data_IF_483839315263
#
_entry.id   IF_483839315263
#
_cell.length_a   1.000
_cell.length_b   1.000
_cell.length_c   1.000
_cell.angle_alpha   90.00
_cell.angle_beta   90.00
_cell.angle_gamma   90.00
#
_symmetry.space_group_name_H-M   'P 1'
#
loop_
_entity.id
_entity.type
_entity.pdbx_description
1 polymer ?
#
# COMPACT_ATOMS: atom_id res chain seq x y z
N UNK A 1 14.77 -7.02 3.71
CA UNK A 1 14.27 -7.44 4.62
C UNK A 1 12.76 -8.15 4.16
N UNK A 2 12.71 -9.12 4.13
CA UNK A 2 11.41 -9.84 3.54
C UNK A 2 10.30 -10.17 5.23
N UNK A 3 9.01 -9.84 4.68
CA UNK A 3 8.33 -8.87 5.66
C UNK A 3 7.10 -10.32 5.61
N UNK A 4 6.73 -10.80 4.18
CA UNK A 4 5.85 -12.06 4.07
C UNK A 4 6.62 -12.72 2.55
N UNK A 5 6.03 -13.66 2.66
CA UNK A 5 6.64 -14.55 0.76
C UNK A 5 6.73 -13.50 -0.63
N UNK A 6 5.84 -12.24 -1.00
CA UNK A 6 5.69 -11.84 -1.78
C UNK A 6 6.23 -10.31 -1.69
N UNK A 7 6.26 -9.30 -0.46
CA UNK A 7 6.43 -8.01 0.05
C UNK A 7 8.16 -8.18 1.34
N UNK A 8 8.65 -7.07 0.50
CA UNK A 8 9.56 -6.72 1.45
C UNK A 8 9.54 -5.10 1.91
N UNK A 9 10.41 -5.48 3.29
CA UNK A 9 10.20 -4.07 4.08
C UNK A 9 10.77 -2.90 2.68
N UNK A 10 11.70 -3.11 2.01
CA UNK A 10 12.07 -1.65 0.79
C UNK A 10 10.80 -1.66 0.09
N UNK A 11 9.82 -2.29 -0.15
CA UNK A 11 9.31 -2.43 -1.02
C UNK A 11 8.13 -1.34 -0.17
N UNK A 12 7.83 -1.58 1.23
CA UNK A 12 6.56 -0.77 1.81
C UNK A 12 7.50 0.41 1.61
N UNK A 13 9.01 0.90 2.42
CA UNK A 13 9.25 1.83 2.61
C UNK A 13 9.81 3.17 1.16
N UNK A 14 9.77 2.31 0.38
CA UNK A 14 10.53 3.14 -0.89
C UNK A 14 9.68 4.44 -1.33
N UNK A 15 10.36 5.40 -1.41
CA UNK A 15 10.00 6.70 -2.55
C UNK A 15 10.81 7.47 -3.03
N UNK A 16 10.90 7.92 -4.25
CA UNK A 16 11.32 8.91 -4.91
C UNK A 16 11.66 10.08 -4.56
N UNK A 17 10.43 10.46 -3.78
CA UNK A 17 10.23 11.91 -3.59
C UNK A 17 11.59 11.92 -2.01
N UNK A 18 11.73 10.89 -1.27
CA UNK A 18 12.60 10.76 -0.33
C UNK A 18 13.74 10.75 -0.81
N UNK A 19 14.35 9.74 -1.78
CA UNK A 19 15.18 9.44 -2.41
C UNK A 19 16.24 11.33 -2.84
N UNK A 20 15.17 11.36 -3.64
CA UNK A 20 15.21 12.93 -4.21
C UNK A 20 15.87 14.33 -3.60
N UNK A 21 14.86 14.06 -2.29
CA UNK A 21 15.08 14.86 -1.19
C UNK A 21 16.09 15.02 0.18
N UNK A 22 16.56 13.58 0.02
CA UNK A 22 17.52 13.37 0.78
C UNK A 22 17.06 12.91 2.27
N UNK A 23 15.57 12.56 2.09
CA UNK A 23 14.95 12.03 3.50
C UNK A 23 15.01 10.38 3.66
N UNK A 24 15.39 10.11 4.72
CA UNK A 24 15.50 8.92 5.54
C UNK A 24 14.07 8.57 5.81
N UNK A 25 13.59 7.65 5.25
CA UNK A 25 12.35 7.25 5.43
C UNK A 25 12.42 5.98 5.87
N UNK A 26 12.67 6.04 7.66
CA UNK A 26 12.84 4.25 8.06
C UNK A 26 11.80 4.41 9.27
N UNK A 27 11.28 3.43 9.19
CA UNK A 27 10.32 3.20 10.66
C UNK A 27 10.75 2.51 11.68
N UNK A 28 10.06 3.06 12.70
CA UNK A 28 10.76 2.95 14.09
C UNK A 28 10.37 1.52 14.44
N UNK A 29 10.48 0.73 15.53
CA UNK A 29 9.98 -0.71 15.84
C UNK A 29 8.52 -0.89 15.85
N UNK A 30 7.86 0.39 16.16
CA UNK A 30 6.61 0.07 16.23
C UNK A 30 5.60 0.29 14.90
N UNK A 31 6.04 1.00 13.84
CA UNK A 31 6.15 1.36 12.97
C UNK A 31 6.37 0.45 11.82
N UNK A 32 7.78 -0.50 12.02
CA UNK A 32 7.93 -1.52 11.59
C UNK A 32 7.26 -2.90 12.32
N UNK A 33 7.06 -3.36 13.12
CA UNK A 33 5.49 -3.97 13.54
C UNK A 33 4.44 -4.24 12.79
N UNK A 34 3.69 -2.89 12.43
CA UNK A 34 2.47 -2.23 11.90
C UNK A 34 2.55 -2.64 10.76
N UNK A 35 3.79 -2.22 10.14
CA UNK A 35 4.09 -2.70 8.77
C UNK A 35 4.02 -4.14 8.59
N UNK A 36 4.50 -5.47 9.15
CA UNK A 36 4.48 -6.72 9.24
C UNK A 36 3.34 -6.65 9.49
N UNK A 37 2.37 -6.34 10.39
CA UNK A 37 1.06 -6.81 10.36
C UNK A 37 0.06 -6.65 9.33
N UNK A 38 0.37 -5.22 8.71
CA UNK A 38 -0.35 -5.01 7.14
C UNK A 38 0.23 -5.98 6.31
N UNK A 39 1.25 -6.20 6.17
CA UNK A 39 1.82 -6.84 5.23
C UNK A 39 1.45 -8.72 5.28
N UNK A 40 1.38 -9.34 6.60
CA UNK A 40 1.30 -10.40 6.58
C UNK A 40 -0.41 -11.05 6.90
N UNK A 41 -1.50 -9.55 7.49
CA UNK A 41 -2.42 -10.31 7.65
C UNK A 41 -3.31 -9.21 6.48
N UNK A 42 -3.36 -9.08 5.42
CA UNK A 42 -3.70 -7.70 4.84
C UNK A 42 -3.29 -8.22 2.96
N UNK A 43 -2.15 -7.41 2.72
CA UNK A 43 -1.53 -7.67 1.28
C UNK A 43 -0.98 -9.17 1.35
N UNK A 44 -0.78 -9.58 1.86
CA UNK A 44 -0.16 -11.04 1.35
C UNK A 44 -1.35 -11.99 1.27
N UNK A 45 -2.65 -12.17 1.81
CA UNK A 45 -3.36 -12.61 1.54
C UNK A 45 -4.33 -12.25 0.25
N UNK A 46 -4.57 -10.92 -0.22
CA UNK A 46 -4.61 -10.23 -1.04
C UNK A 46 -3.69 -10.57 -2.71
N UNK A 47 -2.52 -10.72 -2.22
CA UNK A 47 -1.78 -11.14 -3.03
C UNK A 47 -1.65 -12.64 -3.68
N UNK A 48 -2.12 -13.42 -2.68
CA UNK A 48 -2.45 -14.88 -2.99
C UNK A 48 -3.58 -15.08 -3.52
N UNK A 49 -4.76 -14.46 -3.43
CA UNK A 49 -6.18 -14.62 -3.72
C UNK A 49 -6.46 -13.79 -5.59
N UNK A 50 -5.55 -12.69 -5.29
CA UNK A 50 -5.09 -12.20 -6.83
C UNK A 50 -4.48 -13.24 -7.65
N UNK A 51 -3.57 -13.64 -7.45
CA UNK A 51 -2.75 -14.66 -8.51
C UNK A 51 -1.63 -13.97 -9.04
N UNK A 52 -1.27 -12.34 -9.06
CA UNK A 52 -0.91 -11.78 -9.82
C UNK A 52 0.13 -10.71 -9.00
N UNK A 53 1.24 -9.99 -9.60
CA UNK A 53 2.02 -9.28 -8.69
C UNK A 53 0.85 -8.33 -8.71
N UNK A 54 1.28 -7.66 -7.04
CA UNK A 54 0.52 -5.95 -6.73
C UNK A 54 1.69 -5.32 -6.45
N UNK A 55 1.47 -3.77 -7.04
CA UNK A 55 2.61 -3.38 -6.89
C UNK A 55 2.17 -2.19 -5.72
N UNK A 56 3.24 -1.53 -4.75
CA UNK A 56 3.47 -0.52 -3.67
C UNK A 56 3.57 0.86 -4.36
N UNK A 57 2.77 1.54 -4.39
CA UNK A 57 3.45 2.92 -4.89
C UNK A 57 3.52 3.86 -3.94
N UNK A 58 2.93 3.58 -2.36
CA UNK A 58 3.17 4.34 -1.29
C UNK A 58 2.62 3.26 -0.11
N UNK A 59 3.77 3.25 0.60
CA UNK A 59 3.61 2.41 2.27
C UNK A 59 3.89 3.12 3.21
N UNK A 60 4.51 2.71 4.16
CA UNK A 60 5.19 3.97 5.19
C UNK A 60 5.67 5.20 4.75
N UNK A 61 5.61 5.98 5.43
CA UNK A 61 5.58 7.42 5.11
C UNK A 61 6.18 7.92 6.42
N UNK A 62 7.65 8.20 6.79
CA UNK A 62 8.09 9.40 8.33
C UNK A 62 7.18 10.88 7.72
N UNK A 63 7.29 11.42 9.48
CA UNK A 63 6.79 13.27 9.58
C UNK A 63 6.95 13.53 8.16
N UNK A 64 8.31 14.03 7.70
CA UNK A 64 9.03 14.49 7.02
C UNK A 64 8.73 14.74 5.67
N UNK A 65 8.50 13.36 4.81
CA UNK A 65 8.21 12.62 3.91
C UNK A 65 6.52 12.83 3.65
N UNK A 66 6.29 12.64 4.87
CA UNK A 66 4.55 12.88 4.51
C UNK A 66 4.18 14.37 4.33
N UNK A 67 5.19 15.32 5.27
CA UNK A 67 4.54 17.09 4.91
C UNK A 67 4.78 17.26 3.08
N UNK A 68 6.46 16.49 2.42
CA UNK A 68 6.72 16.82 1.76
C UNK A 68 5.71 16.35 0.34
N UNK A 69 4.89 15.49 0.67
CA UNK A 69 4.44 14.74 -0.28
C UNK A 69 2.48 15.29 -0.19
N UNK A 70 2.42 16.20 0.87
CA UNK A 70 0.90 16.67 0.98
C UNK A 70 0.13 16.03 1.60
N UNK A 71 0.38 14.76 2.19
CA UNK A 71 -0.63 14.04 2.97
C UNK A 71 -0.75 14.46 4.26
N UNK A 72 -2.14 13.94 4.72
CA UNK A 72 -2.60 14.66 5.96
C UNK A 72 -2.03 14.18 7.22
N UNK A 73 -1.94 14.97 7.91
CA UNK A 73 -1.04 14.90 9.49
C UNK A 73 -1.70 14.02 10.16
N UNK A 74 -2.62 13.04 10.24
CA UNK A 74 -3.16 12.16 10.84
C UNK A 74 -2.95 11.21 10.02
N UNK A 75 -2.65 10.92 8.52
CA UNK A 75 -2.21 9.83 7.77
C UNK A 75 -2.02 8.48 8.27
N UNK A 76 -2.88 7.60 8.13
CA UNK A 76 -2.36 6.04 8.44
C UNK A 76 -0.83 5.49 8.17
N UNK A 77 -0.50 6.27 6.86
CA UNK A 77 0.74 6.18 6.37
C UNK A 77 2.01 6.71 7.20
N UNK A 78 1.32 6.88 7.88
CA UNK A 78 2.76 7.36 8.95
C UNK A 78 2.61 6.49 10.23
N UNK A 79 2.09 5.83 10.43
CA UNK A 79 2.18 4.95 11.08
C UNK A 79 2.51 3.43 10.72
N UNK A 80 2.32 3.16 9.17
CA UNK A 80 2.76 1.92 8.95
C UNK A 80 1.53 1.20 8.99
N UNK A 81 0.30 1.75 8.51
CA UNK A 81 -0.82 0.78 8.74
C UNK A 81 -1.93 1.44 7.17
N UNK A 82 -0.82 1.52 6.76
CA UNK A 82 -1.60 2.25 5.44
C UNK A 82 -0.88 1.72 4.10
N UNK A 83 -1.15 1.31 2.53
CA UNK A 83 -0.44 0.93 1.83
C UNK A 83 -1.82 1.69 0.52
N UNK A 84 -0.40 2.11 -0.34
CA UNK A 84 -1.59 2.64 -1.82
C UNK A 84 -0.81 1.49 -2.40
N UNK A 85 -1.74 0.50 -3.24
CA UNK A 85 -1.26 -0.32 -3.98
C UNK A 85 -2.04 -0.65 -5.32
N UNK A 86 -1.15 -0.83 -6.77
CA UNK A 86 -1.94 -1.17 -8.23
C UNK A 86 -1.40 -2.42 -8.66
N UNK A 87 -2.05 -2.99 -9.60
CA UNK A 87 -1.58 -4.21 -10.68
C UNK A 87 -0.45 -3.74 -11.04
N UNK A 88 0.50 -4.40 -11.65
CA UNK A 88 1.79 -4.35 -12.70
C UNK A 88 1.42 -3.27 -13.80
N UNK A 89 0.23 -3.81 -14.57
CA UNK A 89 -0.10 -3.00 -15.40
C UNK A 89 -0.79 -1.39 -15.54
N UNK A 90 -1.49 -1.43 -14.05
CA UNK A 90 -1.61 -0.29 -13.65
C UNK A 90 -3.16 0.24 -14.54
N UNK A 91 -3.86 -0.83 -15.33
CA UNK A 91 -4.75 -0.65 -15.77
C UNK A 91 -6.28 -0.56 -15.15
N UNK A 92 -6.73 0.38 -16.01
CA UNK A 92 -8.43 0.14 -15.26
C UNK A 92 -8.76 -1.02 -14.78
N UNK A 93 -9.05 -1.60 -16.04
CA UNK A 93 -9.38 -3.34 -15.81
C UNK A 93 -9.29 -4.36 -14.76
N UNK A 94 -7.35 -4.57 -14.91
CA UNK A 94 -6.64 -5.04 -13.56
C UNK A 94 -6.80 -4.59 -12.28
N UNK A 95 -6.91 -3.03 -12.36
CA UNK A 95 -7.05 -2.39 -10.70
C UNK A 95 -8.48 -2.70 -10.63
N UNK A 96 -9.42 -2.71 -11.20
CA UNK A 96 -10.45 -3.16 -10.88
C UNK A 96 -11.14 -4.63 -10.48
N UNK A 97 -10.13 -5.51 -11.01
CA UNK A 97 -9.97 -7.15 -10.69
C UNK A 97 -9.16 -6.96 -9.02
N UNK A 98 -8.56 -6.57 -9.16
CA UNK A 98 -7.85 -6.47 -7.75
C UNK A 98 -9.02 -5.71 -6.39
N UNK A 99 -9.56 -4.88 -7.00
CA UNK A 99 -10.05 -3.84 -6.24
C UNK A 99 -11.39 -5.11 -5.43
N UNK A 100 -12.18 -5.72 -6.66
CA UNK A 100 -13.23 -7.02 -6.65
C UNK A 100 -12.78 -7.61 -5.62
N UNK A 101 -11.25 -8.06 -5.81
CA UNK A 101 -10.75 -9.33 -5.11
C UNK A 101 -10.75 -9.10 -3.37
N UNK A 102 -10.57 -7.38 -2.71
CA UNK A 102 -10.25 -7.13 -1.77
C UNK A 102 -11.80 -7.10 -1.36
N UNK A 103 -12.27 -6.63 -2.19
CA UNK A 103 -13.88 -6.55 -1.75
C UNK A 103 -14.48 -7.62 -1.21
N UNK A 104 -13.91 -8.48 -2.09
CA UNK A 104 -14.69 -10.21 -1.40
C UNK A 104 -13.55 -10.66 -0.60
N UNK A 105 -12.27 -10.69 -0.35
CA UNK A 105 -11.57 -10.98 1.23
C UNK A 105 -12.30 -10.33 2.32
N UNK A 106 -12.55 -8.76 2.21
CA UNK A 106 -13.47 -8.07 3.36
C UNK A 106 -14.51 -9.35 3.54
N UNK A 107 -15.54 -8.88 2.64
CA UNK A 107 -16.63 -9.94 2.74
C UNK A 107 -16.66 -11.36 3.31
N UNK A 108 -15.80 -11.79 2.99
CA UNK A 108 -15.73 -13.20 3.69
C UNK A 108 -14.87 -13.00 4.86
N UNK A 109 -14.37 -12.06 5.10
CA UNK A 109 -14.40 -12.01 7.10
C UNK A 109 -12.12 -12.65 6.61
N UNK A 110 -11.61 -12.58 5.36
CA UNK A 110 -10.43 -13.19 5.81
C UNK A 110 -9.52 -12.09 5.93
N UNK A 111 -9.92 -10.61 5.30
CA UNK A 111 -9.02 -9.57 5.62
C UNK A 111 -9.84 -8.90 6.19
N UNK A 112 -9.52 -8.04 7.46
CA UNK A 112 -10.09 -6.83 8.60
C UNK A 112 -9.15 -5.92 7.89
N UNK A 113 -9.78 -4.41 7.49
CA UNK A 113 -9.58 -3.28 7.43
C UNK A 113 -10.52 -2.05 7.45
N UNK A 114 -10.06 -0.87 8.04
CA UNK A 114 -11.02 -0.03 8.23
C UNK A 114 -11.53 0.75 7.22
N UNK A 115 -10.44 0.55 6.25
CA UNK A 115 -11.26 1.21 4.71
C UNK A 115 -10.41 1.05 3.53
N UNK A 116 -11.08 0.86 2.22
CA UNK A 116 -10.88 0.50 1.10
C UNK A 116 -11.41 1.92 -0.11
N UNK A 117 -10.05 2.72 -0.39
CA UNK A 117 -9.99 3.57 -1.83
C UNK A 117 -10.22 3.34 -2.45
N UNK A 118 -11.19 3.23 -3.27
CA UNK A 118 -10.45 3.51 -4.72
C UNK A 118 -10.42 4.45 -5.69
N UNK A 119 -9.43 5.29 -6.21
CA UNK A 119 -8.89 6.22 -6.50
C UNK A 119 -8.45 6.53 -7.77
N UNK A 120 -9.26 7.80 -8.41
CA UNK A 120 -9.25 7.44 -10.05
C UNK A 120 -8.20 8.60 -10.27
N UNK A 121 -6.95 7.99 -11.08
CA UNK A 121 -6.39 8.63 -11.74
C UNK A 121 -6.79 9.99 -12.32
N UNK A 122 -6.43 10.23 -13.96
CA UNK A 122 -7.34 10.95 -14.80
C UNK A 122 -8.46 10.40 -15.82
N UNK A 123 -9.45 11.03 -16.01
CA UNK A 123 -10.63 10.79 -16.60
C UNK A 123 -10.53 9.26 -17.69
N UNK A 124 -10.91 8.30 -17.50
CA UNK A 124 -11.07 7.35 -18.94
C UNK A 124 -9.49 6.74 -18.57
N UNK A 125 -8.92 7.06 -17.62
CA UNK A 125 -7.90 5.92 -16.94
C UNK A 125 -8.21 4.83 -15.90
N UNK A 126 -9.08 5.16 -15.32
CA UNK A 126 -9.65 4.62 -14.23
C UNK A 126 -8.92 4.66 -12.86
N UNK A 127 -9.06 3.88 -12.01
CA UNK A 127 -8.24 3.87 -10.77
C UNK A 127 -6.65 3.61 -10.83
N UNK A 128 -5.72 3.96 -10.13
CA UNK A 128 -4.13 4.33 -10.29
C UNK A 128 -3.56 3.33 -8.97
N UNK A 129 -4.43 3.41 -8.00
CA UNK A 129 -4.67 2.73 -6.97
C UNK A 129 -5.44 2.28 -5.84
N UNK A 130 -5.25 2.19 -5.14
CA UNK A 130 -6.67 1.17 -4.11
C UNK A 130 -6.19 1.47 -2.67
#
# INVERSE_FOLDING_TARGET
MKLSKNFSLEELIKSDTANECGIKNSPNSLELKNLTNLTTKILQPIRDAFGKPIIISSGFRCIQLNKKVGGASNSDHLFGAAADIHTSSNTYEDNKKLYDTIISLKNKGIISCRQIIWEYGKKNVGPKWI
#
